data_IF_968893652322
#
_entry.id   IF_968893652322
#
_cell.length_a   1.000
_cell.length_b   1.000
_cell.length_c   1.000
_cell.angle_alpha   90.00
_cell.angle_beta   90.00
_cell.angle_gamma   90.00
#
_symmetry.space_group_name_H-M   'P 1'
#
loop_
_entity.id
_entity.type
_entity.pdbx_description
1 polymer ?
#
# COMPACT_ATOMS: atom_id res chain seq x y z
N UNK A 1 -6.59 0.06 15.11
CA UNK A 1 -5.68 -0.08 15.73
C UNK A 1 -4.83 -1.21 14.74
N UNK A 2 -3.85 -1.05 14.61
CA UNK A 2 -2.66 -1.97 13.75
C UNK A 2 -1.69 -2.05 14.89
N UNK A 3 -1.22 -3.36 14.80
CA UNK A 3 0.25 -3.22 15.37
C UNK A 3 1.00 -4.69 15.29
N UNK A 4 2.07 -4.56 15.14
CA UNK A 4 3.09 -5.81 14.81
C UNK A 4 3.78 -5.79 16.18
N UNK A 5 4.21 -7.13 16.56
CA UNK A 5 5.16 -6.82 17.67
C UNK A 5 6.25 -8.40 17.50
N UNK A 6 6.78 -8.64 17.71
CA UNK A 6 7.81 -9.72 17.79
C UNK A 6 8.87 -10.21 16.42
N UNK A 7 8.69 -8.89 15.18
CA UNK A 7 9.08 -8.52 13.86
C UNK A 7 10.55 -9.30 13.97
N UNK A 8 10.76 -10.45 13.53
CA UNK A 8 12.46 -10.98 12.92
C UNK A 8 12.62 -11.32 11.86
N UNK A 9 13.30 -10.70 11.67
CA UNK A 9 13.91 -11.02 10.28
C UNK A 9 15.15 -10.76 9.85
N UNK A 10 16.29 -11.84 9.32
CA UNK A 10 16.91 -11.96 8.83
C UNK A 10 17.29 -12.28 7.10
N UNK A 11 18.24 -12.00 6.76
CA UNK A 11 18.99 -12.34 5.41
C UNK A 11 20.05 -13.12 5.31
N UNK A 12 20.43 -14.28 5.82
CA UNK A 12 21.62 -14.92 5.59
C UNK A 12 21.95 -14.81 6.89
N UNK A 13 23.44 -14.01 7.23
CA UNK A 13 23.93 -13.67 8.28
C UNK A 13 23.69 -12.22 8.59
N UNK A 14 22.47 -11.42 7.89
CA UNK A 14 22.30 -10.06 8.34
C UNK A 14 20.76 -10.89 9.17
N UNK A 15 20.88 -9.80 9.93
CA UNK A 15 19.61 -9.38 11.08
C UNK A 15 19.68 -8.17 10.59
N UNK A 16 18.03 -7.88 10.39
CA UNK A 16 17.45 -6.56 9.68
C UNK A 16 16.44 -6.03 10.83
N UNK A 17 15.74 -6.57 11.38
CA UNK A 17 14.58 -6.41 12.50
C UNK A 17 15.11 -7.78 13.74
N UNK A 18 14.93 -7.12 14.74
CA UNK A 18 15.09 -8.51 16.03
C UNK A 18 13.82 -8.00 17.27
N UNK A 19 12.94 -8.35 17.22
CA UNK A 19 11.85 -8.45 18.29
C UNK A 19 11.40 -6.90 18.10
N UNK A 20 11.11 -6.68 16.21
CA UNK A 20 10.91 -5.13 16.67
C UNK A 20 9.06 -5.56 16.86
N UNK A 21 8.48 -4.21 16.99
CA UNK A 21 7.18 -3.38 17.57
C UNK A 21 7.00 -2.52 17.12
N UNK A 22 5.51 -2.99 16.46
CA UNK A 22 5.11 -0.83 15.13
C UNK A 22 3.80 -1.16 15.72
N UNK A 23 3.21 0.39 16.09
CA UNK A 23 1.94 0.45 16.16
C UNK A 23 1.52 1.97 15.55
N UNK A 24 0.22 1.26 14.77
CA UNK A 24 -0.12 2.87 13.89
C UNK A 24 -2.00 2.75 14.69
N UNK A 25 -1.98 4.01 14.80
CA UNK A 25 -3.45 4.45 15.11
C UNK A 25 -4.76 4.57 13.79
N UNK A 26 -5.61 3.85 14.12
CA UNK A 26 -6.47 4.92 13.14
C UNK A 26 -7.15 6.02 13.18
N UNK A 27 -6.86 6.08 11.52
CA UNK A 27 -7.63 8.12 11.01
C UNK A 27 -5.77 8.73 11.36
N UNK A 28 -4.58 7.99 11.61
CA UNK A 28 -3.10 8.83 11.62
C UNK A 28 -2.71 8.50 10.07
N UNK A 29 -1.92 9.63 9.51
CA UNK A 29 -0.90 8.96 8.67
C UNK A 29 0.52 9.15 9.76
N UNK A 30 1.12 7.57 9.72
CA UNK A 30 2.49 7.02 10.06
C UNK A 30 3.38 7.01 9.14
N UNK A 31 4.55 7.51 9.07
CA UNK A 31 5.48 8.08 8.41
C UNK A 31 6.89 7.21 8.47
N UNK A 32 7.40 6.10 8.21
CA UNK A 32 8.58 5.20 8.39
C UNK A 32 9.47 5.55 7.61
N UNK A 33 10.49 6.55 8.47
CA UNK A 33 11.94 7.00 7.73
C UNK A 33 12.83 6.15 7.84
N UNK A 34 14.05 6.51 7.16
CA UNK A 34 15.38 5.88 7.08
C UNK A 34 16.16 5.82 6.04
N UNK A 35 17.15 5.45 5.77
CA UNK A 35 18.03 5.51 4.73
C UNK A 35 17.81 4.33 3.40
N UNK A 36 18.56 4.66 2.60
CA UNK A 36 17.88 3.39 1.55
C UNK A 36 19.18 1.88 1.92
N UNK A 37 18.12 0.91 1.69
CA UNK A 37 18.74 -0.41 1.99
C UNK A 37 18.38 -0.42 3.64
N UNK A 38 17.70 0.45 4.42
CA UNK A 38 17.36 0.27 5.99
C UNK A 38 16.34 -0.35 6.28
N UNK A 39 15.68 -1.28 5.32
CA UNK A 39 14.98 -2.51 5.31
C UNK A 39 13.06 -2.19 5.44
N UNK A 40 13.18 -0.24 5.32
CA UNK A 40 11.57 -0.23 5.18
C UNK A 40 10.92 -0.95 4.48
N UNK A 41 10.90 -0.85 2.80
CA UNK A 41 10.28 -2.14 2.06
C UNK A 41 9.75 -3.38 2.28
N UNK A 42 10.98 -3.91 3.32
CA UNK A 42 10.96 -5.10 3.75
C UNK A 42 9.91 -5.27 5.10
N UNK A 43 10.43 -4.43 5.92
CA UNK A 43 8.98 -4.19 6.90
C UNK A 43 7.82 -3.48 6.69
N UNK A 44 7.59 -3.11 5.34
CA UNK A 44 5.80 -2.98 4.92
C UNK A 44 5.35 -4.06 4.50
N UNK A 45 6.02 -5.41 4.05
CA UNK A 45 6.15 -6.77 3.49
C UNK A 45 5.32 -7.00 4.87
N UNK A 46 5.72 -7.14 6.38
CA UNK A 46 5.47 -7.60 7.04
C UNK A 46 3.46 -7.64 7.26
N UNK A 47 2.97 -6.38 7.04
CA UNK A 47 1.93 -6.35 7.23
C UNK A 47 0.83 -7.10 6.05
N UNK A 48 1.55 -7.63 5.41
CA UNK A 48 1.13 -9.06 4.06
C UNK A 48 1.60 -10.04 4.63
N UNK A 49 1.74 -10.18 5.82
CA UNK A 49 2.23 -11.88 6.39
C UNK A 49 3.59 -12.23 5.60
N UNK A 50 3.95 -11.42 5.11
CA UNK A 50 5.68 -12.26 4.72
C UNK A 50 6.40 -12.52 5.40
N UNK A 51 6.50 -12.30 6.81
CA UNK A 51 7.27 -12.71 7.89
C UNK A 51 6.35 -13.19 9.25
N UNK A 52 6.94 -13.76 9.92
CA UNK A 52 6.43 -14.22 11.43
C UNK A 52 6.89 -12.96 12.14
N UNK A 53 5.24 -12.88 12.53
CA UNK A 53 5.11 -11.97 13.88
C UNK A 53 3.80 -11.78 14.49
N UNK A 54 3.47 -11.15 15.78
CA UNK A 54 2.30 -10.97 15.94
C UNK A 54 1.96 -10.02 15.41
N UNK A 55 0.68 -10.38 14.77
CA UNK A 55 0.25 -9.20 14.02
C UNK A 55 -1.23 -9.00 14.05
N UNK A 56 -1.48 -7.96 15.16
CA UNK A 56 -3.32 -7.26 15.47
C UNK A 56 -3.85 -6.78 14.80
N UNK A 57 -5.22 -7.04 14.29
CA UNK A 57 -5.55 -5.63 13.63
C UNK A 57 -7.43 -5.30 15.18
N UNK A 58 -7.25 -4.15 15.29
CA UNK A 58 -8.24 -3.37 16.16
C UNK A 58 -8.34 -4.99 17.39
N UNK A 59 -7.00 -5.02 18.28
CA UNK A 59 -6.70 -6.07 19.53
C UNK A 59 -6.69 -7.29 19.23
N UNK A 60 -7.70 -7.91 17.85
CA UNK A 60 -7.87 -9.44 17.40
C UNK A 60 -6.36 -9.81 16.70
N UNK A 61 -5.95 -10.94 17.18
CA UNK A 61 -4.71 -11.28 16.37
C UNK A 61 -5.05 -12.31 14.97
N UNK A 62 -4.36 -11.40 13.61
CA UNK A 62 -4.88 -11.88 12.51
C UNK A 62 -3.77 -12.80 11.85
N UNK A 63 -2.25 -13.09 12.43
CA UNK A 63 -1.43 -13.84 12.04
C UNK A 63 -1.50 -15.58 12.02
N UNK A 64 -2.53 -15.40 13.67
CA UNK A 64 -2.80 -17.07 13.55
C UNK A 64 -4.46 -17.30 12.44
N UNK A 65 -4.41 -16.64 11.50
CA UNK A 65 -5.56 -17.23 10.73
C UNK A 65 -4.75 -18.37 9.36
N UNK A 66 -5.50 -19.15 8.88
CA UNK A 66 -4.82 -19.92 7.67
C UNK A 66 -5.22 -18.79 6.51
N UNK A 67 -4.38 -19.28 5.67
CA UNK A 67 -3.63 -18.68 4.23
C UNK A 67 -4.99 -18.10 3.74
N UNK A 68 -6.14 -19.44 3.80
CA UNK A 68 -7.14 -18.26 2.76
C UNK A 68 -7.94 -16.70 3.11
N UNK A 69 -7.86 -17.05 4.98
CA UNK A 69 -8.85 -16.23 5.91
C UNK A 69 -7.56 -15.06 5.65
N UNK A 70 -6.29 -14.96 5.90
CA UNK A 70 -4.88 -14.07 5.63
C UNK A 70 -5.37 -13.21 4.13
N UNK A 71 -5.45 -13.87 3.38
CA UNK A 71 -5.57 -12.71 1.60
C UNK A 71 -6.98 -12.62 1.75
N UNK A 72 -7.99 -12.77 2.48
CA UNK A 72 -9.26 -12.40 2.57
C UNK A 72 -9.07 -11.18 2.94
N UNK A 73 -8.27 -10.85 4.43
CA UNK A 73 -8.14 -9.88 4.95
C UNK A 73 -7.00 -8.68 4.47
N UNK A 74 -6.27 -9.18 3.62
CA UNK A 74 -5.40 -8.63 2.69
C UNK A 74 -6.60 -8.01 1.55
N UNK A 75 -7.20 -8.67 0.78
CA UNK A 75 -8.20 -8.27 -0.05
C UNK A 75 -9.40 -7.24 0.42
N UNK A 76 -9.93 -7.51 1.95
CA UNK A 76 -10.74 -6.34 1.98
C UNK A 76 -10.66 -5.48 2.83
N UNK A 77 -9.26 -5.32 3.82
CA UNK A 77 -8.83 -4.32 4.55
C UNK A 77 -7.43 -3.50 3.99
N UNK A 78 -6.57 -3.90 3.08
CA UNK A 78 -5.46 -3.77 2.72
C UNK A 78 -5.16 -3.22 0.99
N UNK A 79 -4.72 -2.02 1.16
CA UNK A 79 -4.27 -1.76 -0.40
C UNK A 79 -2.82 -1.21 -0.26
N UNK A 80 -2.02 -1.73 -1.40
CA UNK A 80 -0.33 -1.59 -1.24
C UNK A 80 -0.33 -0.62 -2.50
N UNK A 81 0.45 0.37 -2.58
CA UNK A 81 1.40 0.89 -4.03
C UNK A 81 2.68 0.76 -3.27
N UNK A 82 3.21 0.03 -4.64
CA UNK A 82 5.07 -0.27 -4.90
C UNK A 82 5.21 1.18 -5.04
N UNK A 83 6.59 1.24 -4.77
CA UNK A 83 7.78 2.17 -5.44
C UNK A 83 7.61 1.88 -7.02
N UNK A 84 7.57 0.70 -7.46
CA UNK A 84 6.97 0.37 -8.49
C UNK A 84 5.70 0.34 -9.18
N UNK A 85 4.64 0.60 -9.32
CA UNK A 85 3.21 0.45 -9.44
C UNK A 85 3.09 -0.33 -10.74
N UNK A 86 2.45 -1.87 -10.23
CA UNK A 86 1.95 -2.45 -11.36
C UNK A 86 0.61 -1.76 -12.25
N UNK A 87 0.17 -2.16 -13.26
CA UNK A 87 -0.64 -2.25 -14.17
C UNK A 87 -1.01 -3.18 -15.14
N UNK A 88 -2.36 -3.30 -15.30
CA UNK A 88 -2.28 -4.49 -16.45
C UNK A 88 -1.79 -4.06 -17.41
N UNK A 89 -0.96 -4.71 -18.52
CA UNK A 89 -0.79 -4.59 -19.49
C UNK A 89 -1.53 -3.97 -20.53
N UNK A 90 -1.96 -3.01 -21.53
CA UNK A 90 -2.68 -2.57 -22.84
C UNK A 90 -3.86 -2.33 -22.61
N UNK A 91 -3.46 -1.72 -21.05
CA UNK A 91 -4.98 -1.06 -20.60
C UNK A 91 -4.64 0.96 -20.19
N UNK A 92 -5.51 1.63 -20.59
CA UNK A 92 -5.19 2.98 -20.31
C UNK A 92 -5.80 3.20 -18.72
N UNK A 93 -5.04 4.50 -17.79
CA UNK A 93 -5.78 4.62 -16.96
C UNK A 93 -7.33 4.58 -16.26
N UNK A 94 -7.72 5.09 -17.53
CA UNK A 94 -9.45 5.16 -17.37
C UNK A 94 -10.37 4.01 -17.81
N UNK A 95 -9.36 2.93 -18.41
CA UNK A 95 -9.68 1.11 -18.32
C UNK A 95 -9.77 0.52 -16.97
N UNK A 96 -8.38 0.57 -16.58
CA UNK A 96 -8.52 0.27 -14.72
C UNK A 96 -9.24 0.87 -13.58
N UNK A 97 -9.55 2.22 -14.32
CA UNK A 97 -11.05 2.57 -13.30
C UNK A 97 -12.33 2.16 -13.57
N UNK A 98 -12.35 1.81 -14.73
CA UNK A 98 -13.62 1.05 -15.56
C UNK A 98 -13.50 -0.04 -14.90
N UNK A 99 -12.60 -0.87 -14.40
CA UNK A 99 -12.53 -1.96 -14.35
C UNK A 99 -13.08 -2.63 -12.80
N UNK A 100 -12.49 -1.37 -12.06
CA UNK A 100 -12.92 -1.19 -10.48
C UNK A 100 -14.24 -1.03 -10.15
N UNK A 101 -14.76 0.06 -11.58
CA UNK A 101 -16.13 0.56 -11.00
C UNK A 101 -17.16 -0.83 -11.46
N UNK A 102 -16.72 -1.50 -12.22
CA UNK A 102 -17.38 -2.90 -12.84
C UNK A 102 -17.04 -3.85 -11.18
N UNK A 103 -16.44 -3.67 -10.62
CA UNK A 103 -16.14 -4.57 -9.37
C UNK A 103 -17.07 -3.71 -8.06
N UNK A 104 -17.68 -3.10 -8.28
CA UNK A 104 -18.53 -1.98 -7.41
C UNK A 104 -17.93 -0.75 -6.88
N UNK A 105 -16.20 -0.70 -6.82
CA UNK A 105 -15.27 1.16 -6.11
C UNK A 105 -16.45 2.00 -6.86
N UNK A 106 -16.59 2.60 -6.31
CA UNK A 106 -17.08 4.46 -6.53
C UNK A 106 -15.47 5.30 -7.10
N UNK A 107 -15.64 6.12 -8.13
CA UNK A 107 -15.06 7.28 -8.08
C UNK A 107 -15.07 8.09 -6.90
N UNK A 108 -14.11 9.11 -6.15
CA UNK A 108 -13.76 9.98 -5.44
C UNK A 108 -13.16 11.39 -5.94
N UNK A 109 -14.18 12.08 -6.48
CA UNK A 109 -14.27 13.16 -6.98
C UNK A 109 -12.94 13.94 -6.35
N UNK A 110 -12.99 14.01 -5.70
CA UNK A 110 -12.05 15.36 -4.63
C UNK A 110 -10.44 14.52 -5.03
N UNK A 111 -10.25 13.53 -5.16
CA UNK A 111 -8.87 12.65 -5.10
C UNK A 111 -8.67 12.63 -6.07
N UNK A 112 -9.75 12.65 -7.29
CA UNK A 112 -9.42 12.76 -8.77
C UNK A 112 -8.93 13.93 -9.15
N UNK A 113 -9.48 15.02 -8.46
CA UNK A 113 -8.99 16.24 -8.86
C UNK A 113 -7.57 16.73 -8.02
N UNK A 114 -7.80 16.43 -7.07
CA UNK A 114 -6.13 16.88 -6.27
C UNK A 114 -5.27 16.11 -6.60
N UNK A 115 -5.36 14.03 -7.25
CA UNK A 115 -4.19 13.81 -7.75
C UNK A 115 -4.00 14.22 -9.19
N UNK A 116 -5.02 14.59 -9.78
CA UNK A 116 -5.41 15.20 -11.23
C UNK A 116 -4.93 13.82 -12.42
N UNK A 117 -5.79 13.60 -12.02
CA UNK A 117 -6.54 12.03 -12.76
C UNK A 117 -6.93 11.72 -13.57
N UNK A 118 -7.90 13.20 -14.38
CA UNK A 118 -8.46 13.11 -15.48
C UNK A 118 -7.76 13.07 -16.65
N UNK A 119 -6.82 14.01 -16.85
CA UNK A 119 -5.72 14.25 -17.92
C UNK A 119 -5.15 12.67 -18.31
N UNK A 120 -4.98 12.43 -17.20
CA UNK A 120 -4.45 10.50 -17.31
C UNK A 120 -5.18 9.84 -17.85
N UNK A 121 -6.11 9.54 -18.05
CA UNK A 121 -7.47 8.34 -18.14
C UNK A 121 -7.43 7.78 -19.73
N UNK A 122 -6.52 8.71 -20.45
CA UNK A 122 -6.77 7.99 -21.96
C UNK A 122 -5.79 7.47 -22.07
N UNK A 123 -4.35 7.83 -21.07
CA UNK A 123 -3.04 7.90 -21.27
C UNK A 123 -2.40 5.97 -20.71
N UNK A 124 -1.37 5.51 -21.39
CA UNK A 124 -1.09 3.91 -21.23
C UNK A 124 -0.04 4.62 -19.96
N UNK A 125 0.31 3.55 -19.29
CA UNK A 125 1.30 3.72 -17.95
C UNK A 125 2.30 3.92 -18.73
N UNK A 126 2.79 3.46 -19.29
CA UNK A 126 4.08 3.26 -20.39
C UNK A 126 4.58 4.59 -20.75
N UNK A 127 3.22 5.46 -21.24
CA UNK A 127 3.48 6.55 -21.55
C UNK A 127 3.58 7.48 -20.12
N UNK A 128 3.39 7.16 -18.96
CA UNK A 128 3.35 8.11 -17.99
C UNK A 128 4.39 8.43 -17.44
N UNK A 129 5.02 10.05 -16.76
CA UNK A 129 6.01 9.80 -15.85
C UNK A 129 5.90 9.01 -14.08
N UNK A 130 6.94 8.79 -13.54
CA UNK A 130 6.95 7.65 -12.32
C UNK A 130 6.00 8.95 -11.60
N UNK A 131 6.15 9.95 -11.65
CA UNK A 131 5.43 10.72 -10.54
C UNK A 131 3.52 10.67 -11.19
N UNK A 132 3.41 10.27 -12.19
CA UNK A 132 1.94 10.13 -13.15
C UNK A 132 1.88 8.77 -12.41
N UNK A 133 2.62 7.53 -12.82
CA UNK A 133 2.14 6.70 -12.27
C UNK A 133 1.94 6.39 -10.90
N UNK A 134 2.51 7.00 -9.96
CA UNK A 134 2.26 7.07 -8.54
C UNK A 134 0.55 7.73 -8.11
N UNK A 135 0.37 9.04 -8.75
CA UNK A 135 -0.76 9.30 -8.68
C UNK A 135 -1.60 8.07 -9.27
N UNK A 136 -1.70 8.15 -10.29
CA UNK A 136 -2.37 6.86 -10.81
C UNK A 136 -2.53 5.89 -9.84
N UNK A 137 -1.60 5.19 -8.95
CA UNK A 137 -1.86 3.99 -8.59
C UNK A 137 -2.19 4.22 -7.10
N UNK A 138 -2.18 5.46 -6.42
CA UNK A 138 -2.49 5.69 -5.42
C UNK A 138 -4.12 6.24 -5.53
N UNK A 139 -4.53 6.39 -6.24
CA UNK A 139 -6.27 6.72 -6.64
C UNK A 139 -6.68 5.72 -7.20
N UNK A 140 -6.03 4.72 -7.72
CA UNK A 140 -6.78 3.24 -7.95
C UNK A 140 -6.61 2.62 -6.30
N UNK A 141 -5.87 2.45 -5.51
CA UNK A 141 -5.92 2.21 -4.47
C UNK A 141 -6.83 2.27 -3.33
N UNK A 142 -7.33 4.42 -3.56
CA UNK A 142 -8.33 4.60 -2.87
C UNK A 142 -9.77 4.53 -3.56
N UNK A 143 -9.42 4.05 -4.64
CA UNK A 143 -11.27 3.45 -4.95
C UNK A 143 -11.87 2.47 -4.29
N UNK A 144 -10.91 1.98 -4.30
CA UNK A 144 -11.42 0.71 -2.95
C UNK A 144 -11.87 1.06 -1.52
N UNK A 145 -11.30 1.94 -0.96
CA UNK A 145 -11.74 2.00 0.37
C UNK A 145 -11.21 1.67 1.23
N UNK A 146 -9.61 1.25 0.61
CA UNK A 146 -9.25 0.47 1.98
C UNK A 146 -9.12 1.12 3.02
N UNK A 147 -8.99 0.50 4.57
CA UNK A 147 -9.03 0.81 5.61
C UNK A 147 -7.35 1.25 6.25
N UNK A 148 -6.08 0.05 5.49
CA UNK A 148 -5.01 0.04 6.22
C UNK A 148 -4.68 0.46 4.58
N UNK A 149 -3.88 1.85 4.08
CA UNK A 149 -3.57 2.04 2.60
C UNK A 149 -1.67 2.34 2.94
N UNK A 150 -1.25 1.37 2.29
CA UNK A 150 0.49 1.04 2.19
C UNK A 150 1.14 1.46 1.07
N UNK A 151 1.73 2.55 1.40
CA UNK A 151 2.70 3.44 0.63
C UNK A 151 4.35 3.49 0.57
N UNK A 152 4.65 2.11 -0.45
CA UNK A 152 6.45 1.92 -0.67
C UNK A 152 6.54 3.00 -1.66
N UNK A 153 6.49 4.02 -1.14
CA UNK A 153 6.63 5.32 -2.35
C UNK A 153 8.27 6.12 -2.14
N UNK A 154 9.13 6.70 -2.91
CA UNK A 154 10.13 7.45 -2.59
C UNK A 154 9.51 8.62 -2.98
N UNK A 155 8.87 9.39 -1.45
CA UNK A 155 8.52 10.99 -1.32
C UNK A 155 9.98 11.76 -1.65
N UNK A 156 10.63 11.89 -2.69
CA UNK A 156 11.20 12.98 -2.33
C UNK A 156 11.03 14.36 -2.52
N UNK A 157 10.89 14.93 -0.79
CA UNK A 157 10.94 16.16 -0.58
C UNK A 157 9.60 17.33 -0.98
N UNK A 158 8.74 16.58 -1.41
CA UNK A 158 7.24 17.63 -1.49
C UNK A 158 6.25 16.51 -1.17
N UNK A 159 6.32 16.61 0.25
CA UNK A 159 4.75 16.42 1.65
C UNK A 159 3.92 17.77 1.28
N UNK A 160 3.28 17.95 0.17
CA UNK A 160 2.48 18.05 0.11
C UNK A 160 1.11 17.20 1.22
N UNK A 161 0.76 17.75 2.48
CA UNK A 161 -0.16 17.44 3.36
C UNK A 161 -1.03 17.41 2.43
N UNK A 162 -1.77 16.39 2.86
CA UNK A 162 -3.58 15.67 1.77
C UNK A 162 -4.15 15.82 3.11
#
# INVERSE_FOLDING_TARGET
>A
MLEIKQLNVSFGKKTLFKDASFCAECGHLTVIKGRSGSGKSTFLKAFQFAYDCIYLYEGERIDTLDEENKQKFIYNHLANVHQIPLFIEGMTIGSHIKQLEKLGCKRIPDYEEQLGIKPLENKYPKSLSGGEKTRAAVYLALMRQPEILILDVNWCNKIACI
#
